data_IF_504424070813
#
_entry.id   IF_504424070813
#
_cell.length_a   1.000
_cell.length_b   1.000
_cell.length_c   1.000
_cell.angle_alpha   90.00
_cell.angle_beta   90.00
_cell.angle_gamma   90.00
#
_symmetry.space_group_name_H-M   'P 1'
#
loop_
_entity.id
_entity.type
_entity.pdbx_description
1 polymer ?
#
# COMPACT_ATOMS: atom_id res chain seq x y z
N UNK A 1 -0.74 11.12 2.51
CA UNK A 1 -0.83 11.99 3.09
C UNK A 1 -2.25 11.39 4.08
N UNK A 2 -2.79 12.61 4.66
CA UNK A 2 -3.58 12.36 5.52
C UNK A 2 -5.03 12.23 4.43
N UNK A 3 -5.43 12.55 3.52
CA UNK A 3 -6.31 12.94 2.75
C UNK A 3 -6.50 11.52 2.03
N UNK A 4 -5.21 10.51 2.10
CA UNK A 4 -5.72 9.05 1.59
C UNK A 4 -6.61 8.18 2.37
N UNK A 5 -7.52 7.78 1.69
CA UNK A 5 -8.65 7.00 1.88
C UNK A 5 -8.39 5.57 1.22
N UNK A 6 -8.00 4.91 1.96
CA UNK A 6 -7.50 3.11 2.25
C UNK A 6 -8.31 2.15 1.79
N UNK A 7 -8.17 1.71 1.02
CA UNK A 7 -8.68 0.14 0.64
C UNK A 7 -8.17 -1.01 0.77
N UNK A 8 -7.85 -1.67 1.84
CA UNK A 8 -7.20 -3.19 1.89
C UNK A 8 -7.79 -4.35 0.98
N UNK A 9 -6.78 -4.33 0.35
CA UNK A 9 -7.05 -6.34 -0.66
C UNK A 9 -6.83 -7.11 0.49
N UNK A 10 -7.79 -7.99 0.65
CA UNK A 10 -6.97 -9.38 1.08
C UNK A 10 -7.19 -9.01 2.48
N UNK A 11 -8.10 -8.35 3.07
CA UNK A 11 -8.24 -7.56 4.36
C UNK A 11 -8.73 -8.64 5.40
N UNK A 12 -8.81 -9.54 5.25
CA UNK A 12 -9.55 -10.30 6.63
C UNK A 12 -8.79 -11.53 6.38
N UNK A 13 -7.43 -11.74 5.58
CA UNK A 13 -6.57 -12.69 5.63
C UNK A 13 -5.57 -12.01 7.08
N UNK A 14 -4.51 -12.74 7.32
CA UNK A 14 -3.12 -12.44 8.52
C UNK A 14 -2.82 -11.78 8.51
N UNK A 15 -2.07 -11.53 7.30
CA UNK A 15 -1.18 -10.03 6.98
C UNK A 15 -1.93 -8.93 6.93
N UNK A 16 -3.52 -9.17 5.92
CA UNK A 16 -3.89 -7.94 6.34
C UNK A 16 -4.72 -7.38 6.93
N UNK A 17 -5.08 -8.24 7.88
CA UNK A 17 -6.11 -8.04 9.42
C UNK A 17 -4.57 -7.07 10.29
N UNK A 18 -3.70 -7.59 10.62
CA UNK A 18 -2.69 -7.01 11.33
C UNK A 18 -1.95 -5.78 10.79
N UNK A 19 -1.89 -5.64 9.30
CA UNK A 19 -1.32 -4.49 9.10
C UNK A 19 -2.09 -3.33 8.96
N UNK A 20 -3.42 -3.86 8.60
CA UNK A 20 -4.65 -2.63 8.57
C UNK A 20 -4.55 -2.41 10.06
N UNK A 21 -4.22 -2.76 11.01
CA UNK A 21 -4.84 -2.56 12.66
C UNK A 21 -3.72 -1.77 12.94
N UNK A 22 -2.46 -1.98 12.62
CA UNK A 22 -1.28 -1.18 12.70
C UNK A 22 -1.73 0.52 11.98
N UNK A 23 -1.59 -0.26 11.07
CA UNK A 23 -2.78 1.49 10.03
C UNK A 23 -3.77 2.13 10.80
N UNK A 24 -4.68 1.27 11.15
CA UNK A 24 -5.37 1.84 11.50
C UNK A 24 -5.27 2.73 13.10
N UNK A 25 -4.15 2.19 13.82
CA UNK A 25 -3.39 2.59 15.19
C UNK A 25 -2.60 3.86 15.06
N UNK A 26 -2.08 4.19 13.71
CA UNK A 26 -1.03 4.85 13.27
C UNK A 26 -2.27 6.42 13.19
N UNK A 27 -3.17 6.18 12.79
CA UNK A 27 -4.20 7.11 12.43
C UNK A 27 -4.54 7.54 10.56
N UNK A 28 -4.25 6.03 9.97
CA UNK A 28 -4.41 5.64 8.66
C UNK A 28 -6.08 6.00 8.40
N UNK A 29 -6.87 6.69 7.65
CA UNK A 29 -7.86 6.24 7.22
C UNK A 29 -7.60 4.98 5.95
N UNK A 30 -8.23 3.92 7.04
CA UNK A 30 -8.58 2.68 6.12
C UNK A 30 -10.25 2.50 6.38
N UNK A 31 -11.09 2.59 5.18
CA UNK A 31 -12.65 2.80 4.93
C UNK A 31 -12.53 1.91 4.84
N UNK A 32 -12.36 0.60 4.23
CA UNK A 32 -13.06 -0.71 3.93
C UNK A 32 -11.93 -1.43 3.34
N UNK A 33 -12.52 -2.99 3.50
CA UNK A 33 -11.61 -4.25 2.41
C UNK A 33 -12.25 -4.82 1.60
N UNK A 34 -11.72 -5.30 0.73
CA UNK A 34 -12.12 -6.27 -0.30
C UNK A 34 -11.53 -7.92 0.35
N UNK A 35 -12.50 -9.12 0.07
CA UNK A 35 -11.95 -10.39 0.71
C UNK A 35 -13.07 -10.79 -0.37
N UNK A 36 -13.13 -11.73 -1.56
CA UNK A 36 -13.88 -12.70 -2.30
C UNK A 36 -14.69 -13.48 -1.03
N UNK A 37 -16.04 -13.74 -1.45
CA UNK A 37 -17.05 -14.40 -0.29
C UNK A 37 -16.94 -13.97 0.69
N UNK A 38 -16.64 -12.22 1.09
CA UNK A 38 -17.14 -12.65 2.56
C UNK A 38 -17.41 -10.74 2.44
N UNK A 39 -17.79 -10.60 1.39
CA UNK A 39 -18.81 -8.83 1.06
C UNK A 39 -20.00 -9.32 2.05
N UNK A 40 -20.14 -8.07 2.72
CA UNK A 40 -21.45 -7.83 3.51
C UNK A 40 -20.85 -7.93 4.98
N UNK A 41 -20.08 -8.39 5.04
CA UNK A 41 -19.45 -8.84 6.42
C UNK A 41 -18.12 -7.39 7.21
N UNK A 42 -18.74 -7.37 8.49
CA UNK A 42 -17.84 -6.00 8.66
C UNK A 42 -16.29 -7.39 9.14
N UNK A 43 -15.09 -6.23 9.49
CA UNK A 43 -13.91 -6.38 9.55
C UNK A 43 -13.35 -5.21 10.25
N UNK A 44 -12.48 -5.72 11.36
CA UNK A 44 -11.87 -3.99 12.08
C UNK A 44 -12.74 -2.94 11.99
N UNK A 45 -14.28 -3.24 12.21
CA UNK A 45 -15.16 -2.26 12.59
C UNK A 45 -15.15 -1.77 11.18
N UNK A 46 -14.72 -1.99 9.92
CA UNK A 46 -14.73 -1.59 8.38
C UNK A 46 -16.04 -2.64 7.64
N UNK A 47 -16.58 -2.18 6.39
CA UNK A 47 -17.20 -3.28 5.53
C UNK A 47 -16.24 -3.84 4.57
N UNK A 48 -16.33 -4.76 4.63
CA UNK A 48 -15.74 -5.90 3.37
C UNK A 48 -17.09 -6.30 2.42
N UNK A 49 -15.84 -6.05 1.57
CA UNK A 49 -16.44 -6.37 -0.19
C UNK A 49 -16.49 -7.43 -1.02
N UNK A 50 -16.80 -7.84 -2.08
CA UNK A 50 -16.37 -9.26 -2.57
C UNK A 50 -15.32 -8.27 -3.84
N UNK A 51 -15.53 -7.20 -4.36
CA UNK A 51 -14.73 -6.69 -5.44
C UNK A 51 -13.97 -5.20 -4.89
N UNK A 52 -13.47 -4.57 -5.53
CA UNK A 52 -13.01 -3.18 -5.65
C UNK A 52 -13.62 -2.21 -6.42
N UNK A 53 -14.45 -2.79 -7.58
CA UNK A 53 -15.64 -2.01 -7.72
C UNK A 53 -16.85 -1.77 -7.04
N UNK A 54 -17.61 -2.73 -6.53
CA UNK A 54 -18.45 -2.76 -5.05
C UNK A 54 -17.71 -1.68 -4.27
N UNK A 55 -16.47 -1.51 -3.75
CA UNK A 55 -15.82 -0.95 -2.73
C UNK A 55 -16.15 0.59 -3.12
N UNK A 56 -15.52 0.73 -4.79
CA UNK A 56 -15.65 2.37 -4.88
C UNK A 56 -17.25 2.70 -5.42
N UNK A 57 -17.99 2.05 -5.51
CA UNK A 57 -19.22 2.65 -5.62
C UNK A 57 -20.24 2.88 -4.33
N UNK A 58 -19.61 2.63 -3.26
CA UNK A 58 -20.23 2.63 -1.67
C UNK A 58 -19.87 3.41 -0.78
N UNK A 59 -18.45 3.54 -1.32
CA UNK A 59 -17.01 4.11 -0.01
C UNK A 59 -16.22 5.10 -1.58
N UNK A 60 -15.73 6.42 -0.53
CA UNK A 60 -15.13 7.42 -1.46
C UNK A 60 -13.81 7.12 -1.02
N UNK A 61 -13.20 6.45 -1.78
CA UNK A 61 -11.28 5.72 -1.83
C UNK A 61 -10.67 6.51 -2.99
N UNK A 62 -9.18 6.68 -2.86
CA UNK A 62 -8.72 7.03 -3.57
C UNK A 62 -7.07 6.06 -3.73
N UNK A 63 -7.29 5.35 -2.98
CA UNK A 63 -5.75 4.20 -2.14
C UNK A 63 -6.15 2.67 -2.01
N UNK A 64 -5.66 1.93 -2.59
CA UNK A 64 -5.49 0.28 -2.64
C UNK A 64 -4.19 -0.17 -1.81
N UNK A 65 -4.26 -0.79 -0.82
CA UNK A 65 -2.82 -2.10 -0.90
C UNK A 65 -3.56 -3.07 -0.78
N UNK A 66 -2.33 -3.79 -0.91
CA UNK A 66 -2.20 -5.35 -1.39
C UNK A 66 -1.80 -6.20 -0.43
N UNK A 67 -2.36 -7.12 -0.23
CA UNK A 67 -1.64 -8.48 0.73
C UNK A 67 -2.47 -9.36 0.16
N UNK A 68 -2.68 -9.37 -1.20
CA UNK A 68 -2.85 -11.16 -1.51
C UNK A 68 -1.93 -11.95 -1.92
N UNK A 69 -1.96 -13.02 -1.52
CA UNK A 69 -1.43 -13.87 -2.20
C UNK A 69 -0.17 -13.72 -3.75
N UNK A 70 0.90 -14.12 -4.17
CA UNK A 70 1.69 -13.73 -5.38
C UNK A 70 0.70 -13.90 -6.57
N UNK A 71 -0.03 -15.34 -6.55
CA UNK A 71 -0.67 -15.46 -7.58
C UNK A 71 -1.87 -15.13 -8.19
N UNK A 72 -2.12 -13.94 -7.09
CA UNK A 72 -3.40 -13.02 -7.42
C UNK A 72 -3.42 -11.76 -7.31
N UNK A 73 -2.18 -11.20 -7.14
CA UNK A 73 -1.57 -10.05 -6.94
C UNK A 73 -1.81 -9.07 -8.02
N UNK A 74 -1.33 -9.73 -9.68
CA UNK A 74 -1.43 -9.19 -10.43
C UNK A 74 -3.15 -8.37 -11.12
N UNK A 75 -3.76 -9.55 -10.57
CA UNK A 75 -5.18 -9.77 -11.00
C UNK A 75 -5.71 -8.49 -9.90
N UNK A 76 -5.36 -8.12 -8.65
CA UNK A 76 -5.80 -7.24 -7.74
C UNK A 76 -5.27 -5.56 -7.77
N UNK A 77 -3.72 -5.99 -8.69
CA UNK A 77 -3.58 -4.33 -8.99
C UNK A 77 -4.34 -4.03 -10.13
N UNK A 78 -4.98 -5.13 -11.46
CA UNK A 78 -5.42 -4.20 -12.37
C UNK A 78 -6.87 -4.14 -11.98
N UNK A 79 -7.55 -4.61 -10.78
CA UNK A 79 -8.72 -4.38 -10.82
C UNK A 79 -8.97 -2.81 -10.27
N UNK A 80 -8.10 -3.01 -9.11
CA UNK A 80 -8.12 -1.51 -8.46
C UNK A 80 -7.40 -0.54 -9.98
N UNK A 81 -6.65 -0.87 -10.42
CA UNK A 81 -6.57 0.36 -11.27
C UNK A 81 -7.90 0.34 -12.44
N UNK A 82 -8.50 -0.20 -12.85
CA UNK A 82 -9.89 -0.36 -13.55
C UNK A 82 -10.71 0.26 -12.70
N UNK A 83 -10.98 -0.10 -11.80
CA UNK A 83 -12.16 0.52 -10.76
C UNK A 83 -11.64 2.46 -10.63
N UNK A 84 -10.92 2.69 -11.10
CA UNK A 84 -10.55 4.22 -10.82
C UNK A 84 -9.50 4.95 -9.98
N UNK A 85 -8.99 3.49 -8.98
CA UNK A 85 -8.25 3.52 -7.76
C UNK A 85 -6.75 4.54 -8.71
N UNK A 86 -6.31 5.76 -8.39
CA UNK A 86 -5.15 6.20 -8.58
C UNK A 86 -3.77 5.86 -7.68
N UNK A 87 -3.58 5.55 -7.12
CA UNK A 87 -2.20 5.11 -6.41
C UNK A 87 -3.06 3.54 -5.45
N UNK A 88 -1.93 3.10 -5.57
CA UNK A 88 -2.03 1.44 -5.79
C UNK A 88 -0.25 1.07 -4.64
N UNK A 89 -0.77 0.62 -3.64
CA UNK A 89 0.51 -0.16 -2.78
C UNK A 89 0.43 -1.34 -3.51
N UNK A 90 1.59 -2.26 -3.76
CA UNK A 90 1.97 -3.85 -3.41
C UNK A 90 2.81 -4.27 -2.48
N UNK A 91 2.23 -4.92 -1.32
CA UNK A 91 3.28 -5.68 -0.38
C UNK A 91 4.00 -6.72 -0.95
N UNK A 92 2.96 -7.77 -1.49
CA UNK A 92 3.19 -8.71 -1.68
C UNK A 92 4.43 -9.21 -2.54
N UNK A 93 5.24 -9.70 -2.68
CA UNK A 93 6.63 -10.23 -3.04
C UNK A 93 6.62 -11.74 -3.60
N UNK A 94 7.26 -11.73 -4.49
CA UNK A 94 7.13 -12.97 -5.29
C UNK A 94 6.37 -13.23 -6.34
N UNK A 95 5.81 -12.18 -6.85
CA UNK A 95 4.69 -12.27 -8.03
C UNK A 95 5.49 -12.50 -9.16
N UNK A 96 4.63 -13.32 -10.48
CA UNK A 96 5.52 -14.11 -11.81
C UNK A 96 6.06 -12.37 -12.24
N UNK A 97 7.42 -12.62 -12.87
CA UNK A 97 8.11 -11.63 -14.00
C UNK A 97 6.66 -11.44 -15.21
N UNK A 98 6.20 -12.53 -15.36
CA UNK A 98 5.20 -12.08 -16.71
C UNK A 98 4.00 -11.82 -16.35
N UNK A 99 4.02 -12.05 -15.20
CA UNK A 99 2.35 -10.93 -14.77
C UNK A 99 2.42 -9.65 -14.13
N UNK A 100 3.78 -9.63 -13.66
CA UNK A 100 4.20 -7.68 -13.33
C UNK A 100 4.40 -7.27 -15.18
N UNK A 101 5.16 -7.72 -15.68
CA UNK A 101 4.93 -7.31 -17.02
C UNK A 101 3.70 -6.97 -17.73
N UNK A 102 2.63 -7.95 -17.59
CA UNK A 102 1.39 -7.79 -18.55
C UNK A 102 0.55 -6.17 -17.32
N UNK A 103 0.89 -6.65 -15.97
CA UNK A 103 0.21 -5.03 -15.13
C UNK A 103 1.28 -3.53 -15.47
N UNK A 104 2.19 -3.94 -15.72
CA UNK A 104 2.75 -3.23 -16.06
C UNK A 104 2.53 -2.22 -17.80
N UNK A 105 2.82 -3.21 -18.51
CA UNK A 105 1.98 -2.92 -19.99
C UNK A 105 0.27 -2.55 -19.72
N UNK A 106 0.06 -2.64 -18.93
CA UNK A 106 -1.61 -2.21 -18.22
C UNK A 106 -1.76 -0.65 -18.36
N UNK A 107 -1.25 -0.60 -17.30
CA UNK A 107 -1.44 0.62 -16.48
C UNK A 107 -0.25 1.65 -17.09
N UNK A 108 0.33 1.38 -18.07
CA UNK A 108 0.88 2.44 -18.97
C UNK A 108 0.30 3.29 -19.82
N UNK A 109 0.63 4.69 -19.45
CA UNK A 109 -0.02 5.51 -19.61
C UNK A 109 -1.66 6.02 -19.03
N UNK A 110 -1.65 5.36 -18.55
CA UNK A 110 -2.77 5.48 -17.18
C UNK A 110 -2.41 6.59 -16.26
N UNK A 111 -3.22 7.23 -15.71
CA UNK A 111 -2.93 8.16 -14.40
C UNK A 111 -2.96 7.37 -12.85
N UNK A 112 -1.96 6.31 -12.86
CA UNK A 112 -2.13 5.46 -12.24
C UNK A 112 -0.73 5.70 -11.44
N UNK A 113 -0.17 5.55 -10.31
CA UNK A 113 0.77 5.83 -9.26
C UNK A 113 0.72 3.97 -8.55
N UNK A 114 1.80 3.30 -9.22
CA UNK A 114 1.88 1.93 -8.39
C UNK A 114 3.00 1.88 -7.52
N UNK A 115 3.35 1.31 -6.30
CA UNK A 115 3.85 1.47 -5.48
C UNK A 115 4.76 0.06 -5.27
N UNK A 116 5.69 -0.88 -5.62
CA UNK A 116 6.06 -2.47 -5.46
C UNK A 116 6.08 -2.92 -6.74
N UNK A 117 5.68 -3.97 -6.77
CA UNK A 117 5.46 -4.96 -5.72
C UNK A 117 7.10 -5.58 -4.99
N UNK A 118 6.58 -6.25 -3.73
CA UNK A 118 7.77 -6.63 -2.98
C UNK A 118 8.06 -4.82 -1.96
N UNK A 119 7.29 -4.35 -2.01
CA UNK A 119 7.62 -2.92 -1.05
C UNK A 119 7.02 -2.79 0.26
N UNK A 120 8.28 -1.91 1.27
CA UNK A 120 7.13 -1.67 2.68
C UNK A 120 6.37 -1.01 2.70
N UNK A 121 6.02 -0.29 1.18
CA UNK A 121 4.85 0.76 1.28
C UNK A 121 5.53 2.08 1.30
N UNK A 122 4.45 3.28 1.59
CA UNK A 122 4.69 4.76 2.17
C UNK A 122 4.63 5.13 3.40
N UNK A 123 4.94 6.35 4.18
CA UNK A 123 4.57 6.63 5.45
C UNK A 123 4.88 8.14 5.21
N UNK A 124 4.23 8.69 5.61
CA UNK A 124 4.04 10.24 5.68
C UNK A 124 3.83 10.54 7.36
N UNK A 125 5.05 10.71 8.13
CA UNK A 125 5.15 11.20 9.55
C UNK A 125 4.09 11.69 10.26
N UNK A 126 2.97 11.45 11.01
CA UNK A 126 1.99 12.49 11.53
C UNK A 126 0.54 12.27 10.27
N UNK A 127 0.64 11.94 9.29
CA UNK A 127 -0.36 11.81 8.43
C UNK A 127 -0.60 10.74 7.86
N UNK A 128 -0.10 9.91 7.88
CA UNK A 128 -0.33 8.45 7.07
C UNK A 128 0.49 7.38 6.83
N UNK A 129 0.21 6.15 7.17
CA UNK A 129 1.12 4.91 6.88
C UNK A 129 0.37 4.10 6.33
N UNK A 130 0.92 3.48 5.25
CA UNK A 130 0.23 3.03 4.16
C UNK A 130 1.05 1.56 3.70
N UNK A 131 1.09 1.14 4.69
CA UNK A 131 2.22 -0.19 4.54
C UNK A 131 2.60 -0.82 5.78
N UNK A 132 3.91 -1.45 5.38
CA UNK A 132 4.31 -2.25 6.76
C UNK A 132 5.27 -1.43 7.68
N UNK A 133 5.68 -0.06 7.59
CA UNK A 133 6.87 0.73 7.41
C UNK A 133 6.32 0.60 9.10
N UNK A 134 7.16 0.67 10.46
CA UNK A 134 7.39 0.83 11.76
C UNK A 134 7.23 1.89 11.98
N UNK A 135 5.63 2.31 12.37
CA UNK A 135 6.02 4.26 12.23
C UNK A 135 6.34 4.92 13.00
N UNK A 136 6.88 4.02 14.78
CA UNK A 136 7.56 4.72 15.75
C UNK A 136 9.31 5.17 15.05
N UNK A 137 9.63 4.68 14.10
CA UNK A 137 10.89 4.92 13.79
C UNK A 137 10.79 6.19 12.60
N UNK A 138 9.82 6.57 12.09
CA UNK A 138 9.70 7.68 11.35
C UNK A 138 8.77 9.19 12.35
N UNK A 139 9.81 10.33 12.19
CA UNK A 139 9.35 11.22 12.96
C UNK A 139 9.43 12.41 11.82
N UNK A 140 8.04 13.47 11.77
CA UNK A 140 8.24 14.33 10.83
C UNK A 140 9.22 15.26 11.23
N UNK A 141 9.70 16.17 9.91
CA UNK A 141 10.71 16.92 9.31
C UNK A 141 10.61 16.57 8.15
N UNK A 142 12.19 16.95 7.77
CA UNK A 142 12.14 17.73 5.95
C UNK A 142 13.22 16.78 5.06
N UNK A 143 13.78 15.97 5.34
CA UNK A 143 14.16 14.75 4.43
C UNK A 143 13.08 13.42 4.17
N UNK A 144 13.34 13.50 2.38
CA UNK A 144 12.44 12.36 1.62
C UNK A 144 13.19 11.29 2.04
N UNK A 145 12.66 10.53 1.82
CA UNK A 145 13.73 8.63 1.72
C UNK A 145 12.87 8.25 0.41
N UNK A 146 13.62 7.72 -0.73
CA UNK A 146 12.75 6.82 -1.64
C UNK A 146 13.61 5.75 -1.70
N UNK A 147 13.26 4.29 -1.60
CA UNK A 147 14.43 3.60 -1.30
C UNK A 147 14.08 1.95 -1.83
N UNK A 148 14.91 1.04 -2.54
CA UNK A 148 14.78 -0.18 -2.84
C UNK A 148 14.28 -1.12 -1.91
N UNK A 149 15.23 -0.91 -0.78
CA UNK A 149 15.42 -1.38 0.64
C UNK A 149 14.35 -1.73 1.65
N UNK A 150 13.86 -2.49 2.19
CA UNK A 150 12.90 -2.42 3.20
C UNK A 150 13.36 -1.53 4.36
N UNK A 151 14.64 -2.49 4.60
CA UNK A 151 15.38 -2.88 6.11
C UNK A 151 16.31 -1.43 6.26
N UNK A 152 17.21 -0.77 4.74
CA UNK A 152 17.77 0.25 4.70
C UNK A 152 16.94 1.01 4.87
N UNK A 153 15.60 1.11 4.58
CA UNK A 153 14.78 2.65 4.90
C UNK A 153 14.75 2.65 6.07
N UNK A 154 14.46 1.77 6.62
CA UNK A 154 13.72 2.21 8.38
C UNK A 154 15.29 2.57 8.90
N UNK A 155 16.67 2.07 8.72
CA UNK A 155 18.26 1.86 9.21
C UNK A 155 18.22 3.75 8.92
N UNK A 156 17.98 4.12 7.48
CA UNK A 156 18.20 5.42 6.91
C UNK A 156 17.61 6.19 7.67
N UNK A 157 16.24 6.05 8.11
CA UNK A 157 15.51 6.84 9.03
C UNK A 157 15.58 7.09 10.12
N UNK A 158 15.79 5.80 11.00
CA UNK A 158 16.32 6.12 12.39
C UNK A 158 17.35 6.85 12.71
N UNK A 159 18.55 6.67 11.47
CA UNK A 159 19.77 7.92 12.00
C UNK A 159 19.67 9.49 11.26
N UNK A 160 18.55 9.49 10.28
CA UNK A 160 18.17 11.38 9.84
C UNK A 160 17.47 11.71 11.24
N UNK A 161 16.56 10.63 11.92
CA UNK A 161 15.91 11.01 13.17
C UNK A 161 17.03 11.08 14.54
N UNK A 162 17.78 10.37 14.40
CA UNK A 162 18.80 10.50 15.52
C UNK A 162 20.00 11.76 15.23
N UNK A 163 19.96 12.26 14.23
CA UNK A 163 20.89 13.14 14.04
C UNK A 163 19.79 14.63 13.98
N UNK A 164 18.75 14.48 14.67
CA UNK A 164 18.42 16.10 15.02
C UNK A 164 17.50 16.46 13.91
N UNK A 165 16.85 15.31 12.41
CA UNK A 165 16.19 15.89 11.66
C UNK A 165 15.07 15.05 11.49
N UNK A 166 13.90 15.41 10.55
CA UNK A 166 12.92 14.32 10.38
C UNK A 166 12.59 14.14 8.83
N UNK A 167 11.57 12.96 9.29
CA UNK A 167 11.12 12.61 7.47
C UNK A 167 9.52 13.27 6.96
N UNK A 168 10.09 13.64 6.28
CA UNK A 168 8.84 14.17 5.41
C UNK A 168 7.85 13.38 4.54
N UNK A 169 8.24 12.46 3.64
CA UNK A 169 8.21 11.06 3.33
C UNK A 169 8.73 10.17 2.95
N UNK A 170 8.99 8.59 3.34
CA UNK A 170 9.28 7.45 3.21
C UNK A 170 8.44 7.18 2.37
N UNK A 171 9.39 6.61 0.89
CA UNK A 171 9.05 5.45 0.11
C UNK A 171 9.65 4.14 0.27
N UNK A 172 9.15 3.08 -0.09
CA UNK A 172 9.78 1.97 -0.50
C UNK A 172 9.14 1.69 -1.99
N UNK A 173 9.93 1.75 -2.59
CA UNK A 173 9.63 1.32 -4.44
C UNK A 173 9.68 -0.11 -4.47
N UNK A 174 10.31 -0.82 -3.95
CA UNK A 174 10.05 -2.34 -3.98
C UNK A 174 11.66 -3.50 -4.71
N UNK A 175 11.78 -4.25 -4.33
CA UNK A 175 12.98 -5.24 -4.40
C UNK A 175 13.36 -5.91 -5.75
N UNK A 176 11.63 -6.22 -6.15
CA UNK A 176 11.47 -7.07 -7.66
C UNK A 176 11.92 -6.63 -8.54
N UNK A 177 12.28 -7.60 -9.41
CA UNK A 177 13.51 -7.69 -10.77
C UNK A 177 11.70 -6.27 -12.22
N UNK A 178 10.92 -6.47 -11.54
CA UNK A 178 9.96 -5.37 -12.11
C UNK A 178 8.82 -4.40 -11.19
N UNK A 179 9.68 -3.65 -10.84
CA UNK A 179 8.87 -2.46 -10.26
C UNK A 179 8.04 -1.16 -11.03
N UNK A 180 6.86 -1.13 -10.71
CA UNK A 180 6.46 0.03 -11.72
C UNK A 180 6.80 1.48 -11.29
N UNK A 181 7.26 1.78 -10.52
CA UNK A 181 7.40 3.34 -10.47
C UNK A 181 9.12 2.81 -10.15
N UNK A 182 10.46 3.21 -10.98
CA UNK A 182 11.34 3.00 -10.93
C UNK A 182 11.65 4.32 -10.09
N UNK A 183 13.18 4.15 -9.40
CA UNK A 183 13.91 5.51 -8.88
C UNK A 183 13.93 6.11 -10.20
#
# INVERSE_FOLDING_TARGET
NKDSKVLVQGFTGSEGTFHSEQMIEYGTDVVCGVTPGKGGTKHLDRPVYNSVADAVINEDINTSIIFVPPMFAADAIMEAAESGIRTIVTITEGIPINDMTKVVSYIEGKNIRLIGPNCPGIITPDEAKIGIMPGFVFKKGNVGIVSKSGTLTYEAADQVVKSGYGISTAIGVGGDPIIATPL
#
